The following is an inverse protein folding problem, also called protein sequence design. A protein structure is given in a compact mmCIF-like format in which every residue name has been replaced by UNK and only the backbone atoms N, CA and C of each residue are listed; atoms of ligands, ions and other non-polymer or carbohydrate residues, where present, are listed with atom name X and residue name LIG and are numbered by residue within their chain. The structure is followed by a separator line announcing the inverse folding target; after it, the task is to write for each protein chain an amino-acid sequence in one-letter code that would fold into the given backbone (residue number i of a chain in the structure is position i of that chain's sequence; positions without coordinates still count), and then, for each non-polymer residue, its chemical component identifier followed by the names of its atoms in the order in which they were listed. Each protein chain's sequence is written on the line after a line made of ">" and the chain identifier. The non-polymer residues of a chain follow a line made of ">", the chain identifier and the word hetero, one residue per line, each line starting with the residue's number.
data_IF_260125858166
#
_entry.id   IF_260125858166
#
_cell.length_a   1.000
_cell.length_b   1.000
_cell.length_c   1.000
_cell.angle_alpha   90.00
_cell.angle_beta   90.00
_cell.angle_gamma   90.00
#
_symmetry.space_group_name_H-M   'P 1'
#
loop_
_entity.id
_entity.type
_entity.pdbx_description
1 polymer ?
#
# COMPACT_ATOMS: atom_id res chain seq x y z
N UNK A 1 20.06 -2.18 39.05
CA UNK A 1 19.57 -0.72 38.13
C UNK A 1 19.59 0.18 39.06
N UNK A 2 19.55 1.44 39.17
CA UNK A 2 19.05 2.49 39.94
C UNK A 2 17.89 3.34 39.48
N UNK A 3 17.05 2.65 39.70
CA UNK A 3 15.92 3.32 38.87
C UNK A 3 14.97 4.10 39.72
N UNK A 4 15.69 5.09 40.56
CA UNK A 4 15.06 6.34 40.72
C UNK A 4 13.90 6.83 40.59
N UNK A 5 13.71 6.90 39.08
CA UNK A 5 12.24 7.15 38.33
C UNK A 5 11.36 5.83 38.50
N UNK A 6 11.78 4.88 38.92
CA UNK A 6 10.45 3.70 39.44
C UNK A 6 10.10 4.03 40.57
N UNK A 7 10.71 4.39 41.50
CA UNK A 7 10.04 4.53 42.85
C UNK A 7 9.79 5.87 43.07
N UNK A 8 9.48 6.98 42.16
CA UNK A 8 8.44 7.77 42.27
C UNK A 8 6.85 7.61 40.90
N UNK A 9 7.05 6.50 40.64
CA UNK A 9 5.89 5.26 39.22
C UNK A 9 4.73 4.69 40.24
N UNK A 10 5.94 3.65 41.28
CA UNK A 10 5.17 2.64 41.88
C UNK A 10 4.96 3.55 43.34
N UNK A 11 3.50 2.88 43.58
CA UNK A 11 3.28 3.33 45.68
C UNK A 11 3.04 1.65 45.40
N UNK A 12 3.32 1.64 46.87
CA UNK A 12 3.20 0.38 47.77
C UNK A 12 1.51 0.04 48.15
N UNK A 13 1.11 -1.16 48.04
CA UNK A 13 -0.50 -1.84 47.86
C UNK A 13 -1.15 -1.70 46.63
N UNK A 14 -0.46 -0.58 45.36
CA UNK A 14 -1.12 -0.77 44.39
C UNK A 14 -0.42 -1.80 43.30
N UNK A 15 -1.38 -2.17 42.04
CA UNK A 15 -1.54 -3.09 41.73
C UNK A 15 -1.20 -2.31 39.82
N UNK A 16 -0.28 -3.16 39.38
CA UNK A 16 0.68 -2.53 38.02
C UNK A 16 0.29 -3.45 37.22
N UNK A 17 0.64 -2.83 35.66
CA UNK A 17 0.75 -4.30 34.47
C UNK A 17 2.47 -4.21 34.15
N UNK A 18 3.28 -4.84 34.15
CA UNK A 18 4.30 -4.61 33.11
C UNK A 18 4.03 -5.45 32.12
N UNK A 19 4.21 -4.03 31.20
CA UNK A 19 4.07 -4.84 29.25
C UNK A 19 5.84 -4.73 28.90
N UNK A 20 6.82 -5.43 28.39
CA UNK A 20 7.49 -5.61 27.93
C UNK A 20 7.88 -6.68 27.55
N UNK A 21 9.46 -6.40 26.73
CA UNK A 21 10.30 -8.25 25.54
C UNK A 21 10.86 -8.55 27.27
N UNK A 22 10.49 -10.15 27.21
CA UNK A 22 11.00 -10.95 27.78
C UNK A 22 12.24 -11.22 27.33
N UNK A 23 13.42 -11.18 28.56
CA UNK A 23 14.76 -11.47 27.93
C UNK A 23 15.07 -12.34 28.89
N UNK A 24 16.42 -13.18 28.59
CA UNK A 24 16.97 -14.08 29.39
C UNK A 24 18.07 -13.29 29.75
N UNK A 25 18.51 -12.97 31.08
CA UNK A 25 19.58 -12.24 31.85
C UNK A 25 20.05 -13.29 32.77
N UNK A 26 21.47 -13.76 32.62
CA UNK A 26 22.18 -14.90 34.01
C UNK A 26 21.00 -15.86 34.25
N UNK A 27 19.93 -16.25 33.47
CA UNK A 27 19.51 -17.41 33.09
C UNK A 27 17.78 -17.58 33.64
N UNK A 28 17.75 -16.32 34.38
CA UNK A 28 16.47 -15.53 34.85
C UNK A 28 16.04 -14.59 33.59
N UNK A 29 14.63 -14.87 33.96
CA UNK A 29 13.47 -14.17 32.48
C UNK A 29 13.41 -12.82 33.73
N UNK A 30 13.73 -11.83 32.84
CA UNK A 30 13.44 -10.34 32.93
C UNK A 30 12.88 -9.56 31.76
N UNK A 31 12.33 -8.50 31.99
CA UNK A 31 11.05 -8.01 31.62
C UNK A 31 12.36 -6.13 31.08
N UNK A 32 12.85 -6.44 29.72
CA UNK A 32 13.90 -5.47 29.08
C UNK A 32 12.72 -4.24 28.65
N UNK A 33 12.53 -2.85 29.65
CA UNK A 33 12.26 -1.38 29.44
C UNK A 33 10.84 -1.47 29.53
N UNK A 34 10.30 -1.97 30.27
CA UNK A 34 8.44 -2.16 30.26
C UNK A 34 8.06 -0.98 30.94
N UNK A 35 7.11 -1.06 29.67
CA UNK A 35 6.11 -0.11 30.00
C UNK A 35 5.39 -0.22 31.23
N UNK A 36 4.71 0.37 32.11
CA UNK A 36 4.39 0.24 33.38
C UNK A 36 3.15 1.19 33.60
N UNK A 37 1.85 0.28 33.47
CA UNK A 37 0.51 0.80 33.70
C UNK A 37 -0.31 0.12 35.45
N UNK A 38 -1.15 1.56 35.10
CA UNK A 38 -2.41 0.80 36.22
C UNK A 38 -3.66 -0.11 35.81
N UNK A 39 -3.99 -0.44 36.58
CA UNK A 39 -4.92 -1.69 35.90
C UNK A 39 -6.06 -0.88 34.90
N UNK A 40 -6.50 0.27 35.42
CA UNK A 40 -7.71 1.06 34.72
C UNK A 40 -7.30 1.36 33.78
N UNK A 41 -5.66 2.08 33.84
CA UNK A 41 -5.07 2.30 32.31
C UNK A 41 -4.85 1.39 31.12
N UNK A 42 -4.62 -0.44 31.97
CA UNK A 42 -4.75 -1.04 31.09
C UNK A 42 -5.65 -1.85 30.80
N UNK A 43 -6.53 -1.47 31.19
CA UNK A 43 -8.14 -2.24 30.68
C UNK A 43 -8.85 -1.00 29.79
N UNK A 44 -8.12 0.26 29.33
CA UNK A 44 -8.68 0.70 28.11
C UNK A 44 -7.75 0.67 27.02
N UNK A 45 -6.39 -0.01 27.26
CA UNK A 45 -5.65 -0.59 25.99
C UNK A 45 -5.61 -1.82 25.61
N UNK A 46 -6.44 -2.67 26.46
CA UNK A 46 -6.21 -3.91 26.55
C UNK A 46 -6.50 -4.67 25.49
N UNK A 47 -7.58 -4.39 24.49
CA UNK A 47 -8.32 -4.35 23.04
C UNK A 47 -7.83 -3.83 22.39
N UNK A 48 -7.16 -2.67 22.45
CA UNK A 48 -7.10 -1.38 21.32
C UNK A 48 -5.71 -2.23 20.60
N UNK A 49 -6.12 -1.54 19.42
CA UNK A 49 -5.05 -1.89 18.65
C UNK A 49 -4.32 -0.82 18.53
N UNK A 50 -2.65 -0.63 18.75
CA UNK A 50 -2.00 0.69 18.73
C UNK A 50 -0.77 0.32 17.75
N UNK A 51 -1.05 1.71 16.97
CA UNK A 51 0.04 2.05 15.86
C UNK A 51 1.32 1.77 16.24
N UNK A 52 2.21 0.90 15.23
CA UNK A 52 3.97 1.12 15.36
C UNK A 52 4.15 1.47 14.15
N UNK A 53 5.35 2.61 14.36
CA UNK A 53 5.79 3.72 13.70
C UNK A 53 7.38 3.11 13.47
N UNK A 54 7.95 3.28 12.25
CA UNK A 54 9.20 3.82 12.18
C UNK A 54 10.03 4.47 13.00
N UNK A 55 10.95 4.31 13.77
CA UNK A 55 11.30 5.17 14.62
C UNK A 55 13.06 5.55 14.23
N UNK A 56 13.52 6.64 14.63
CA UNK A 56 14.66 7.36 15.02
C UNK A 56 15.47 7.35 16.08
N UNK A 57 16.81 7.65 16.56
CA UNK A 57 17.01 7.66 17.40
C UNK A 57 16.58 8.84 18.22
N UNK A 58 16.50 9.25 19.42
CA UNK A 58 15.17 10.26 20.19
C UNK A 58 14.21 10.20 20.60
N UNK A 59 13.12 9.57 19.25
CA UNK A 59 11.89 9.72 19.28
C UNK A 59 11.42 8.15 19.46
N UNK A 60 10.64 8.41 20.19
CA UNK A 60 9.45 6.76 21.14
C UNK A 60 8.36 7.02 19.92
N UNK A 61 7.93 5.70 20.12
CA UNK A 61 6.47 5.19 19.57
C UNK A 61 5.42 6.10 19.81
N UNK A 62 5.45 6.00 21.64
CA UNK A 62 4.51 7.37 22.03
C UNK A 62 4.58 8.91 21.81
N UNK A 63 5.29 9.21 21.24
CA UNK A 63 5.46 10.66 21.28
C UNK A 63 4.82 10.86 19.35
N UNK A 64 5.53 9.56 18.56
CA UNK A 64 4.52 9.87 17.54
C UNK A 64 3.25 9.13 17.14
N UNK A 65 2.80 8.62 18.10
CA UNK A 65 1.21 8.07 17.98
C UNK A 65 0.88 9.22 18.99
N UNK A 66 1.10 10.29 19.96
CA UNK A 66 0.79 11.20 20.27
C UNK A 66 0.53 12.69 19.45
N UNK A 67 1.41 13.08 18.18
CA UNK A 67 1.68 13.65 17.34
C UNK A 67 0.58 13.09 16.35
N UNK A 68 0.48 12.02 15.84
CA UNK A 68 -0.40 11.13 14.82
C UNK A 68 -1.93 11.76 15.25
N UNK A 69 -2.21 11.34 16.15
CA UNK A 69 -3.58 11.90 16.73
C UNK A 69 -3.69 13.06 16.99
N UNK A 70 -3.23 13.68 17.54
CA UNK A 70 -3.16 15.25 17.50
C UNK A 70 -3.63 15.85 16.38
N UNK A 71 -2.91 15.27 15.28
CA UNK A 71 -3.07 16.11 13.38
C UNK A 71 -4.25 15.41 13.31
N UNK A 72 -4.55 14.22 13.37
CA UNK A 72 -5.88 13.95 12.78
C UNK A 72 -6.96 14.20 13.27
N UNK A 73 -7.24 14.60 14.94
CA UNK A 73 -8.21 15.29 15.72
C UNK A 73 -8.29 16.65 15.15
N UNK A 74 -7.42 17.57 15.02
CA UNK A 74 -7.00 18.88 14.73
C UNK A 74 -7.71 19.23 13.11
N UNK A 75 -6.80 18.35 12.51
CA UNK A 75 -7.03 18.67 11.34
C UNK A 75 -7.81 17.36 10.22
N UNK A 76 -8.64 16.75 10.68
CA UNK A 76 -9.90 15.76 10.39
C UNK A 76 -10.44 16.36 9.44
N UNK A 77 -11.22 17.69 9.97
CA UNK A 77 -12.40 18.66 8.87
C UNK A 77 -11.52 18.80 7.68
N UNK A 78 -9.91 19.49 7.92
CA UNK A 78 -9.57 20.42 6.35
C UNK A 78 -9.21 19.17 6.19
N UNK A 79 -8.96 17.84 6.23
CA UNK A 79 -8.66 17.09 5.19
C UNK A 79 -9.28 16.58 4.10
N UNK A 80 -8.67 16.65 2.65
CA UNK A 80 -8.92 16.43 1.40
C UNK A 80 -10.35 15.97 1.16
N UNK A 81 -11.15 16.79 0.53
CA UNK A 81 -12.55 16.11 0.23
C UNK A 81 -12.47 14.17 -0.55
N UNK A 82 -13.86 13.53 -0.18
CA UNK A 82 -13.34 12.57 -1.04
C UNK A 82 -13.88 12.94 -2.81
N UNK A 83 -12.49 11.99 -3.16
CA UNK A 83 -12.27 12.45 -4.99
C UNK A 83 -12.66 10.99 -5.52
N UNK A 84 -13.08 9.88 -5.30
CA UNK A 84 -13.42 8.52 -5.65
C UNK A 84 -14.97 8.91 -5.96
N UNK A 85 -15.72 8.35 -6.82
CA UNK A 85 -16.96 8.95 -7.14
C UNK A 85 -17.88 7.77 -5.96
N UNK A 86 -19.37 8.49 -5.67
CA UNK A 86 -20.10 7.38 -5.04
C UNK A 86 -20.13 6.36 -5.35
N UNK A 87 -20.70 6.11 -6.92
CA UNK A 87 -20.89 4.86 -8.08
C UNK A 87 -19.21 3.50 -7.74
N UNK A 88 -18.14 4.11 -7.22
CA UNK A 88 -17.24 3.22 -7.28
C UNK A 88 -17.27 2.89 -5.85
N UNK A 89 -17.55 3.78 -4.71
CA UNK A 89 -17.54 3.40 -3.32
C UNK A 89 -18.12 2.46 -3.23
N UNK A 90 -19.65 2.49 -3.67
CA UNK A 90 -20.38 1.59 -3.60
C UNK A 90 -20.54 0.27 -3.67
N UNK A 91 -19.57 0.45 -5.13
CA UNK A 91 -19.75 -0.75 -5.85
C UNK A 91 -18.84 -1.59 -5.20
N UNK A 92 -17.41 -1.38 -4.66
CA UNK A 92 -16.68 -2.22 -3.92
C UNK A 92 -16.26 -1.68 -2.32
N UNK A 93 -17.73 -1.18 -1.74
CA UNK A 93 -17.55 -1.00 -0.29
C UNK A 93 -16.69 -0.58 0.54
N UNK A 94 -16.53 0.85 -0.30
CA UNK A 94 -14.93 1.51 0.34
C UNK A 94 -15.55 2.36 1.12
N UNK A 95 -15.13 2.68 2.83
CA UNK A 95 -14.49 3.19 3.68
C UNK A 95 -14.69 4.96 3.00
N UNK A 96 -15.51 6.52 3.52
CA UNK A 96 -14.57 7.56 3.12
C UNK A 96 -13.48 7.68 3.53
N UNK A 97 -12.54 8.47 2.85
CA UNK A 97 -10.77 8.80 2.94
C UNK A 97 -10.85 9.27 4.38
N UNK A 98 -11.50 10.00 5.16
CA UNK A 98 -11.54 10.64 6.49
C UNK A 98 -11.15 9.59 7.66
N UNK A 99 -12.22 8.97 7.41
CA UNK A 99 -12.73 7.32 8.48
C UNK A 99 -11.93 6.09 8.22
N UNK A 100 -10.78 6.26 7.48
CA UNK A 100 -10.05 5.19 6.56
C UNK A 100 -8.51 5.74 7.28
N UNK A 101 -8.42 7.05 7.02
CA UNK A 101 -7.14 7.66 7.48
C UNK A 101 -7.06 7.65 9.05
N UNK A 102 -8.48 7.82 9.91
CA UNK A 102 -8.18 7.34 11.08
C UNK A 102 -8.36 6.39 11.55
N UNK A 103 -8.70 5.19 10.80
CA UNK A 103 -9.13 3.78 11.21
C UNK A 103 -7.80 3.09 10.48
N UNK A 104 -7.04 3.45 10.17
CA UNK A 104 -5.34 2.74 9.79
C UNK A 104 -4.46 3.27 11.09
N UNK A 105 -4.59 4.35 11.84
CA UNK A 105 -4.15 4.42 12.95
C UNK A 105 -4.43 3.86 14.37
N UNK A 106 -5.89 4.58 14.16
CA UNK A 106 -6.59 4.45 15.46
C UNK A 106 -7.95 3.77 15.26
N UNK A 107 -7.92 2.06 14.73
CA UNK A 107 -9.23 1.43 14.48
C UNK A 107 -9.47 0.89 15.83
N UNK A 108 -10.89 0.46 15.94
CA UNK A 108 -11.72 0.17 17.28
C UNK A 108 -11.55 -1.50 17.02
N UNK A 109 -11.64 -2.04 16.06
CA UNK A 109 -12.05 -3.35 15.61
C UNK A 109 -10.95 -3.55 14.53
N UNK A 110 -10.92 -5.39 14.42
CA UNK A 110 -9.53 -5.56 12.89
C UNK A 110 -10.31 -5.47 11.91
N UNK A 111 -12.11 -5.69 11.56
CA UNK A 111 -12.53 -5.00 11.03
C UNK A 111 -12.26 -3.37 10.55
N UNK A 112 -12.49 -2.55 10.92
CA UNK A 112 -12.07 -1.27 10.92
C UNK A 112 -10.65 -1.23 10.60
N UNK A 113 -9.97 -1.60 10.62
CA UNK A 113 -8.14 -1.98 10.04
C UNK A 113 -8.27 -2.53 8.79
N UNK A 114 -9.08 -3.70 8.84
CA UNK A 114 -9.27 -4.36 7.65
C UNK A 114 -9.85 -3.00 6.06
N UNK A 115 -10.98 -2.96 6.64
CA UNK A 115 -11.40 -1.94 5.62
C UNK A 115 -10.80 -0.72 5.35
N UNK A 116 -10.20 -0.25 6.53
CA UNK A 116 -9.37 1.09 6.49
C UNK A 116 -8.06 0.85 5.35
N UNK A 117 -7.80 -0.36 5.42
CA UNK A 117 -6.55 -0.93 4.83
C UNK A 117 -6.70 -0.66 3.15
N UNK A 118 -7.87 -1.86 3.22
CA UNK A 118 -8.37 -2.20 1.77
C UNK A 118 -8.72 -0.77 1.29
N UNK A 119 -9.68 0.59 1.90
CA UNK A 119 -9.72 1.89 1.01
C UNK A 119 -8.36 2.33 0.70
N UNK A 120 -7.30 2.46 1.25
CA UNK A 120 -6.23 3.19 1.06
C UNK A 120 -5.21 2.25 -0.09
N UNK A 121 -5.06 1.16 -0.13
CA UNK A 121 -4.76 0.24 -1.11
C UNK A 121 -5.38 0.54 -2.47
N UNK A 122 -6.79 0.66 -2.09
CA UNK A 122 -7.80 0.91 -3.62
C UNK A 122 -7.83 2.41 -3.93
N UNK A 123 -7.45 3.28 -3.27
CA UNK A 123 -7.02 4.68 -3.36
C UNK A 123 -5.74 4.98 -4.83
N UNK A 124 -4.88 4.10 -3.90
CA UNK A 124 -3.07 4.24 -4.21
C UNK A 124 -3.00 3.35 -5.65
N UNK A 125 -4.06 1.88 -6.23
CA UNK A 125 -4.25 1.85 -7.28
C UNK A 125 -4.99 2.13 -7.87
N UNK A 126 -6.33 3.00 -7.68
CA UNK A 126 -6.93 3.84 -8.41
C UNK A 126 -6.03 5.29 -9.29
N UNK A 127 -5.36 5.71 -8.16
CA UNK A 127 -4.80 6.78 -8.82
C UNK A 127 -3.36 6.44 -9.70
N UNK A 128 -2.39 5.50 -9.55
CA UNK A 128 -1.53 5.18 -10.09
C UNK A 128 -2.13 4.33 -11.91
N UNK A 129 -3.30 3.57 -11.73
CA UNK A 129 -4.21 3.47 -13.40
C UNK A 129 -4.36 4.52 -13.88
N UNK A 130 -5.40 5.38 -13.43
CA UNK A 130 -5.45 6.72 -13.58
C UNK A 130 -4.00 7.69 -14.61
N UNK A 131 -2.98 7.31 -13.46
CA UNK A 131 -2.06 8.04 -13.97
C UNK A 131 -1.67 7.67 -15.41
N UNK A 132 -1.25 6.04 -15.69
CA UNK A 132 -0.64 5.59 -16.34
C UNK A 132 -1.97 5.44 -17.71
N UNK A 133 -2.93 4.99 -17.17
CA UNK A 133 -4.09 5.52 -18.50
C UNK A 133 -4.42 7.16 -19.05
N UNK A 134 -3.84 8.12 -18.02
CA UNK A 134 -3.89 9.72 -18.65
C UNK A 134 -2.27 9.63 -19.77
N UNK A 135 -1.07 8.99 -19.22
CA UNK A 135 0.58 9.21 -20.19
C UNK A 135 0.02 7.87 -21.31
N UNK A 136 -0.98 7.35 -21.58
CA UNK A 136 -1.25 5.99 -22.80
C UNK A 136 -2.36 7.45 -23.44
N UNK A 137 -3.06 7.73 -22.95
CA UNK A 137 -4.01 8.35 -23.82
C UNK A 137 -3.25 9.74 -24.60
N UNK A 138 -2.68 10.66 -23.67
CA UNK A 138 -1.26 11.84 -24.11
C UNK A 138 -0.52 10.50 -25.43
N UNK A 139 0.00 9.65 -25.25
CA UNK A 139 0.94 9.24 -25.98
C UNK A 139 0.14 8.26 -27.95
N UNK A 140 -1.01 8.02 -27.36
CA UNK A 140 -2.06 7.40 -28.49
C UNK A 140 -2.66 9.27 -29.17
N UNK A 141 -2.06 10.21 -28.79
CA UNK A 141 -2.21 11.40 -29.46
C UNK A 141 -0.98 12.09 -30.50
N UNK A 142 -0.29 11.17 -30.10
CA UNK A 142 1.23 11.87 -30.75
C UNK A 142 1.20 11.09 -32.39
N UNK A 143 1.19 12.03 -33.39
CA UNK A 143 0.84 11.79 -34.91
C UNK A 143 2.25 10.08 -34.80
N UNK A 144 1.90 9.77 -36.07
CA UNK A 144 3.28 8.59 -36.11
C UNK A 144 3.62 8.52 -37.81
N UNK A 145 4.48 9.38 -37.41
CA UNK A 145 5.05 10.32 -39.25
C UNK A 145 6.00 8.74 -39.43
N UNK A 146 5.64 7.76 -39.25
CA UNK A 146 6.43 6.47 -40.08
C UNK A 146 5.64 5.44 -40.28
N UNK A 147 4.80 4.88 -40.45
CA UNK A 147 3.63 4.49 -41.37
C UNK A 147 4.03 3.36 -42.13
N UNK A 148 4.02 2.26 -41.11
CA UNK A 148 4.69 0.81 -41.54
C UNK A 148 3.80 0.28 -42.19
N UNK A 149 3.35 -0.17 -43.23
CA UNK A 149 2.19 -0.83 -43.84
C UNK A 149 2.52 -2.21 -44.04
N UNK A 150 1.68 -3.34 -43.96
CA UNK A 150 2.28 -4.49 -44.11
C UNK A 150 2.46 -4.80 -45.08
N UNK A 151 3.97 -5.33 -45.45
CA UNK A 151 4.45 -5.85 -46.66
C UNK A 151 4.27 -7.69 -46.77
N UNK A 152 4.28 -8.23 -47.50
CA UNK A 152 4.51 -9.94 -48.26
C UNK A 152 5.17 -10.39 -47.76
N UNK A 153 6.54 -9.65 -47.58
CA UNK A 153 7.88 -10.01 -47.07
C UNK A 153 8.00 -10.71 -45.36
N UNK A 154 7.28 -9.89 -44.64
CA UNK A 154 6.87 -10.56 -43.38
C UNK A 154 6.42 -11.68 -43.28
N UNK A 155 5.36 -12.18 -44.34
CA UNK A 155 4.40 -13.09 -43.91
C UNK A 155 5.39 -14.14 -45.26
N UNK A 156 5.94 -14.09 -45.82
CA UNK A 156 7.01 -14.73 -46.66
C UNK A 156 8.14 -15.24 -45.50
N UNK A 157 8.65 -14.40 -45.13
CA UNK A 157 9.42 -14.56 -43.64
C UNK A 157 9.01 -15.47 -42.45
N UNK A 158 8.26 -15.46 -42.22
CA UNK A 158 7.09 -16.17 -41.36
C UNK A 158 6.81 -17.58 -41.61
N UNK A 159 6.83 -17.84 -43.13
CA UNK A 159 6.39 -19.15 -43.59
C UNK A 159 7.65 -19.86 -43.57
N UNK A 160 8.97 -19.30 -43.57
CA UNK A 160 10.10 -19.78 -44.55
C UNK A 160 10.62 -20.46 -42.58
N UNK A 161 10.04 -19.92 -41.19
CA UNK A 161 10.60 -20.29 -40.09
C UNK A 161 10.98 -21.75 -39.99
N UNK A 162 11.67 -22.22 -39.32
CA UNK A 162 11.69 -23.96 -38.94
C UNK A 162 10.62 -24.34 -38.30
N UNK A 163 9.98 -23.72 -37.43
CA UNK A 163 8.79 -23.80 -36.25
C UNK A 163 7.48 -23.00 -36.83
N UNK A 164 6.54 -23.54 -36.21
CA UNK A 164 5.41 -23.07 -36.42
C UNK A 164 5.07 -21.88 -35.25
N UNK A 165 4.52 -20.39 -35.29
CA UNK A 165 4.11 -19.97 -34.23
C UNK A 165 3.10 -20.39 -33.28
N UNK A 166 3.76 -20.31 -32.38
CA UNK A 166 1.90 -20.29 -31.40
C UNK A 166 0.68 -18.97 -31.83
N UNK A 167 -0.27 -19.78 -31.20
CA UNK A 167 -1.78 -18.95 -31.60
C UNK A 167 -1.42 -17.52 -30.86
N UNK A 168 -0.67 -17.21 -29.51
CA UNK A 168 -0.39 -15.93 -29.12
C UNK A 168 0.68 -15.94 -29.68
N UNK A 169 1.87 -16.05 -30.14
CA UNK A 169 2.96 -15.24 -30.83
C UNK A 169 1.83 -14.86 -31.98
N UNK A 170 1.26 -15.54 -32.94
CA UNK A 170 0.42 -14.27 -34.17
C UNK A 170 -0.63 -14.01 -33.63
N UNK A 171 -1.36 -13.74 -32.29
CA UNK A 171 -2.18 -13.01 -31.96
C UNK A 171 -1.41 -11.59 -31.62
N UNK A 172 -0.12 -11.45 -31.02
CA UNK A 172 0.86 -10.46 -31.02
C UNK A 172 1.12 -9.57 -31.93
N UNK A 173 1.78 -10.74 -32.94
CA UNK A 173 2.10 -10.18 -34.20
C UNK A 173 1.54 -9.76 -34.79
N UNK A 174 -0.14 -9.89 -35.41
CA UNK A 174 -1.34 -8.92 -35.95
C UNK A 174 -1.58 -8.24 -35.16
N UNK A 175 -1.53 -7.96 -33.45
CA UNK A 175 -1.69 -6.83 -33.11
C UNK A 175 -0.54 -5.66 -33.24
N UNK A 176 0.85 -5.75 -32.98
CA UNK A 176 1.52 -5.13 -33.45
C UNK A 176 1.91 -4.68 -35.09
N UNK A 177 1.33 -5.06 -36.10
CA UNK A 177 1.27 -4.79 -37.35
C UNK A 177 0.18 -3.86 -37.38
N UNK A 178 -0.87 -3.73 -36.74
CA UNK A 178 -2.13 -2.78 -36.94
C UNK A 178 -1.22 -1.55 -35.96
N UNK A 179 -0.80 -1.78 -34.87
CA UNK A 179 0.19 -0.61 -34.00
C UNK A 179 0.70 -0.25 -35.12
N UNK A 180 1.88 -0.62 -36.16
CA UNK A 180 2.75 0.27 -36.73
C UNK A 180 2.20 0.83 -38.10
N UNK A 181 0.98 0.14 -38.71
CA UNK A 181 -0.02 1.01 -39.45
C UNK A 181 -0.51 1.85 -38.64
N UNK A 182 -0.61 2.23 -37.62
CA UNK A 182 -1.90 3.24 -36.94
C UNK A 182 -1.28 4.57 -37.32
N UNK A 183 -2.14 5.20 -37.06
CA UNK A 183 -1.64 7.02 -38.01
C UNK A 183 -1.48 7.71 -35.94
N UNK A 184 -1.26 6.70 -35.05
CA UNK A 184 -0.17 7.23 -33.72
C UNK A 184 0.60 6.63 -33.45
N UNK A 185 1.55 7.12 -32.84
CA UNK A 185 2.53 6.58 -31.50
C UNK A 185 2.11 5.89 -31.05
N UNK A 186 2.76 4.25 -31.38
CA UNK A 186 2.34 2.95 -29.86
C UNK A 186 3.38 2.89 -29.07
N UNK A 187 2.86 2.40 -27.91
CA UNK A 187 4.07 1.92 -27.24
C UNK A 187 3.55 0.72 -26.64
N UNK A 188 4.12 -1.15 -26.92
CA UNK A 188 3.40 -1.90 -26.55
C UNK A 188 4.33 -2.90 -25.56
N UNK A 189 3.87 -3.38 -24.15
CA UNK A 189 5.00 -4.11 -23.77
C UNK A 189 4.13 -5.83 -23.80
N UNK A 190 5.33 -6.15 -24.79
CA UNK A 190 5.46 -7.83 -25.23
C UNK A 190 5.90 -8.66 -23.75
N UNK A 191 5.10 -9.26 -22.71
CA UNK A 191 5.06 -10.40 -22.17
C UNK A 191 4.69 -11.80 -22.07
N UNK A 192 6.00 -12.14 -21.50
CA UNK A 192 5.77 -14.08 -21.69
C UNK A 192 6.90 -14.66 -20.52
N UNK A 193 6.72 -15.83 -20.29
CA UNK A 193 7.48 -16.57 -19.70
C UNK A 193 8.92 -16.89 -20.59
N UNK A 194 9.97 -17.32 -19.10
CA UNK A 194 11.39 -17.62 -19.80
C UNK A 194 10.74 -18.85 -21.06
N UNK A 195 11.87 -18.66 -21.93
CA UNK A 195 11.49 -19.49 -23.29
C UNK A 195 10.06 -19.08 -23.78
N UNK A 196 9.44 -18.36 -23.85
CA UNK A 196 8.08 -18.58 -24.29
C UNK A 196 8.54 -17.81 -25.98
N UNK A 197 9.79 -17.32 -26.45
CA UNK A 197 9.72 -16.70 -27.56
C UNK A 197 9.92 -15.42 -28.30
N UNK A 198 9.82 -14.51 -26.98
CA UNK A 198 9.52 -13.05 -26.95
C UNK A 198 10.80 -12.47 -27.43
#
# INVERSE_FOLDING_TARGET
>A
YNSLFLKSKLRVGMHYIFRGRIVIKNGEYALEHPDIYTMAAYAEIKNSMSPVYPLTKGLSNKVVTKAVRQAIDEYAVGMEHEFIPDVIMDKYGLLEHNKAMHNIHFPDSMEDYIQARHRIAFEEFFLFVLATMNLKSANERIPNSYIINNDKRTDEFISRLPYTLTNAQLRTWEEIKADMAGKHVTSRLIQGDVGSGK
#
